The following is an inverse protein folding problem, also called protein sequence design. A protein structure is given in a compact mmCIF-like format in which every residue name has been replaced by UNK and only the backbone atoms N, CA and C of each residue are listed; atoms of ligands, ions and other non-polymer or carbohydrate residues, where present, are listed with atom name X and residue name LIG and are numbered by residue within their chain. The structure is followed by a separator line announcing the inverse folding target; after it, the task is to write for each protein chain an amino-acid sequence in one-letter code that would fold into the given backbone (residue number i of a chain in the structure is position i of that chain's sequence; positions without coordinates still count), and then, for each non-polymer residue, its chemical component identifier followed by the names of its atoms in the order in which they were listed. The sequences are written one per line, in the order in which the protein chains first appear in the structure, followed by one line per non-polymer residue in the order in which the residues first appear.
data_IF_923329975260
#
_entry.id   IF_923329975260
#
_cell.length_a   1.000
_cell.length_b   1.000
_cell.length_c   1.000
_cell.angle_alpha   90.00
_cell.angle_beta   90.00
_cell.angle_gamma   90.00
#
_symmetry.space_group_name_H-M   'P 1'
#
loop_
_entity.id
_entity.type
_entity.pdbx_description
1 polymer ?
#
# COMPACT_ATOMS: atom_id res chain seq x y z
N UNK A 1 47.73 -6.54 31.21
CA UNK A 1 46.93 -5.76 30.08
C UNK A 1 45.82 -6.41 29.40
N UNK A 2 44.87 -5.86 30.42
CA UNK A 2 43.48 -6.34 29.53
C UNK A 2 42.99 -5.55 28.57
N UNK A 3 42.75 -5.88 27.24
CA UNK A 3 42.52 -5.39 25.93
C UNK A 3 40.94 -4.54 26.59
N UNK A 4 40.88 -3.64 26.53
CA UNK A 4 39.66 -2.91 26.73
C UNK A 4 38.97 -2.84 25.08
N UNK A 5 37.35 -3.04 25.37
CA UNK A 5 36.25 -3.14 24.10
C UNK A 5 36.81 -3.14 22.49
N UNK A 6 36.74 -4.76 22.05
CA UNK A 6 36.76 -5.30 20.94
C UNK A 6 35.66 -5.61 20.62
N UNK A 7 34.71 -4.31 19.57
CA UNK A 7 33.13 -4.76 19.00
C UNK A 7 33.63 -6.18 18.62
N UNK A 8 32.48 -6.52 18.50
CA UNK A 8 32.37 -8.00 17.60
C UNK A 8 32.24 -8.01 16.38
N UNK A 9 33.44 -9.05 15.62
CA UNK A 9 34.32 -8.48 13.80
C UNK A 9 32.75 -9.18 13.13
N UNK A 10 31.78 -9.77 13.50
CA UNK A 10 30.17 -10.21 13.08
C UNK A 10 29.26 -9.98 13.52
N UNK A 11 28.06 -9.57 13.61
CA UNK A 11 26.16 -9.34 14.11
C UNK A 11 25.72 -10.34 12.82
N UNK A 12 24.92 -11.24 13.61
CA UNK A 12 23.76 -11.95 13.03
C UNK A 12 22.64 -11.39 13.58
N UNK A 13 21.64 -11.16 12.49
CA UNK A 13 20.63 -10.56 12.67
C UNK A 13 19.43 -12.13 12.44
N UNK A 14 18.94 -12.22 13.32
CA UNK A 14 17.41 -13.39 12.95
C UNK A 14 16.34 -13.14 12.88
N UNK A 15 15.35 -12.89 11.90
CA UNK A 15 14.30 -12.33 11.21
C UNK A 15 12.74 -13.54 11.97
N UNK A 16 12.14 -13.51 13.03
CA UNK A 16 10.59 -13.35 12.74
C UNK A 16 9.56 -12.69 12.38
N UNK A 17 8.79 -13.67 11.82
CA UNK A 17 7.40 -13.06 11.11
C UNK A 17 6.44 -12.85 12.46
N UNK A 18 5.83 -11.60 12.19
CA UNK A 18 4.63 -11.78 13.25
C UNK A 18 3.38 -12.52 12.59
N UNK A 19 2.29 -13.26 12.86
CA UNK A 19 1.21 -13.89 12.08
C UNK A 19 0.53 -12.72 11.59
N UNK A 20 0.18 -11.98 12.47
CA UNK A 20 -0.26 -10.33 12.08
C UNK A 20 0.36 -9.84 11.12
N UNK A 21 1.33 -9.58 11.13
CA UNK A 21 2.27 -8.97 10.08
C UNK A 21 2.11 -9.81 8.07
N UNK A 22 0.03 -9.50 8.23
CA UNK A 22 0.01 -9.67 6.69
C UNK A 22 0.70 -8.95 5.77
N UNK A 23 1.40 -9.24 4.37
CA UNK A 23 1.26 -8.89 3.23
C UNK A 23 -0.34 -7.39 3.22
N UNK A 24 -0.16 -6.60 2.45
CA UNK A 24 -1.36 -6.12 1.93
C UNK A 24 -0.77 -5.19 1.14
N UNK A 25 -1.68 -5.17 0.22
CA UNK A 25 -0.82 -3.87 -0.74
C UNK A 25 -1.52 -2.49 -0.47
N UNK A 26 -1.30 -1.27 -0.67
CA UNK A 26 -1.75 0.23 0.10
C UNK A 26 -1.91 0.85 -1.26
N UNK A 27 -2.93 1.98 -1.66
CA UNK A 27 -3.00 2.12 -2.75
C UNK A 27 -2.82 3.59 -2.65
N UNK A 28 -2.58 4.14 -1.02
CA UNK A 28 -2.06 5.28 -0.60
C UNK A 28 -2.05 5.15 0.72
N UNK A 29 -1.12 6.38 1.62
CA UNK A 29 -1.08 6.62 2.66
C UNK A 29 -2.01 8.00 2.97
N UNK A 30 -3.05 7.95 4.23
CA UNK A 30 -2.94 9.07 4.91
C UNK A 30 -2.38 9.21 6.30
N UNK A 31 -1.68 10.61 6.24
CA UNK A 31 -1.05 10.96 7.50
C UNK A 31 -0.94 12.29 7.51
N UNK A 32 0.16 12.46 8.58
CA UNK A 32 0.52 13.77 9.22
C UNK A 32 2.04 13.84 10.39
N UNK A 33 2.10 14.98 10.63
CA UNK A 33 2.53 15.44 11.59
C UNK A 33 2.02 15.71 12.92
N UNK A 34 2.30 14.88 13.93
CA UNK A 34 1.70 14.56 15.76
C UNK A 34 2.59 15.96 16.19
N UNK A 35 2.03 16.61 17.07
CA UNK A 35 2.27 17.34 17.84
C UNK A 35 3.78 17.14 18.73
N UNK A 36 4.05 15.85 18.83
CA UNK A 36 5.63 15.41 19.48
C UNK A 36 6.69 15.44 18.21
N UNK A 37 6.42 15.95 17.01
CA UNK A 37 6.93 15.82 16.14
C UNK A 37 6.97 14.48 15.17
N UNK A 38 6.31 13.50 15.53
CA UNK A 38 6.34 12.01 14.76
C UNK A 38 5.43 12.27 13.49
N UNK A 39 5.79 11.10 12.53
CA UNK A 39 5.00 10.83 10.91
C UNK A 39 4.02 10.10 11.76
N UNK A 40 2.72 9.83 11.68
CA UNK A 40 1.59 8.93 11.41
C UNK A 40 1.38 8.76 10.19
N UNK A 41 1.61 7.45 9.48
CA UNK A 41 0.80 6.75 8.32
C UNK A 41 -0.08 5.56 8.37
N UNK A 42 -1.43 6.37 7.96
CA UNK A 42 -2.16 4.73 7.92
C UNK A 42 -2.33 4.67 6.45
N UNK A 43 -2.09 3.55 6.00
CA UNK A 43 -2.01 2.87 4.82
C UNK A 43 -3.56 2.08 4.77
N UNK A 44 -3.85 2.35 3.46
CA UNK A 44 -5.42 2.02 2.98
C UNK A 44 -5.52 1.28 1.55
N UNK A 45 -6.11 1.10 1.38
CA UNK A 45 -7.13 0.11 0.24
C UNK A 45 -8.42 1.41 0.27
N UNK A 46 -8.66 1.87 -1.39
CA UNK A 46 -9.62 2.25 -2.10
C UNK A 46 -10.67 1.30 -2.63
N UNK A 47 -11.38 1.55 -2.64
CA UNK A 47 -12.34 1.11 -3.38
C UNK A 47 -13.60 1.84 -3.45
N UNK A 48 -14.80 2.12 -4.41
CA UNK A 48 -16.09 2.66 -4.67
C UNK A 48 -16.41 1.93 -3.21
N UNK A 49 -17.86 2.67 -2.42
CA UNK A 49 -18.67 2.65 -2.26
C UNK A 49 -20.16 1.22 -2.69
N UNK A 50 -19.76 0.36 -1.57
CA UNK A 50 -21.00 -1.05 -2.05
C UNK A 50 -22.13 -0.24 -1.80
N UNK A 51 -23.29 -0.27 -2.57
CA UNK A 51 -24.66 -0.08 -2.35
C UNK A 51 -25.01 -0.71 -0.90
N UNK A 52 -26.04 0.14 -0.17
CA UNK A 52 -26.29 -0.24 1.06
C UNK A 52 -26.83 -1.55 1.55
N UNK A 53 -28.04 -1.30 -0.06
CA UNK A 53 -28.97 -2.47 -0.20
C UNK A 53 -29.05 -2.56 -1.86
N UNK A 54 -29.94 -3.22 -2.15
CA UNK A 54 -30.04 -3.61 -3.35
C UNK A 54 -31.44 -4.37 -3.35
N UNK A 55 -32.68 -3.54 -4.55
CA UNK A 55 -33.59 -4.54 -4.39
C UNK A 55 -34.11 -4.75 -5.79
N UNK A 56 -35.00 -6.20 -5.94
CA UNK A 56 -35.83 -6.57 -7.05
C UNK A 56 -36.95 -6.63 -6.92
N UNK A 57 -37.89 -6.20 -8.29
CA UNK A 57 -39.25 -6.25 -7.93
C UNK A 57 -39.84 -8.17 -8.25
N UNK A 58 -40.67 -8.49 -7.74
CA UNK A 58 -41.19 -10.23 -7.76
C UNK A 58 -42.72 -9.69 -8.64
N UNK A 59 -42.35 -10.68 -9.82
CA UNK A 59 -43.82 -10.47 -10.36
C UNK A 59 -44.67 -11.48 -10.02
N UNK A 60 -46.12 -11.17 -10.13
CA UNK A 60 -47.17 -12.40 -9.50
C UNK A 60 -46.56 -13.67 -10.06
N UNK A 61 -45.95 -13.82 -11.34
CA UNK A 61 -45.79 -15.36 -11.37
C UNK A 61 -44.36 -15.92 -10.74
N UNK A 62 -44.28 -14.80 -10.03
CA UNK A 62 -42.81 -15.51 -9.11
C UNK A 62 -41.36 -15.10 -9.84
N UNK A 63 -41.82 -14.39 -11.40
CA UNK A 63 -40.14 -14.23 -11.80
C UNK A 63 -39.29 -12.77 -10.97
N UNK A 64 -38.09 -12.68 -11.32
CA UNK A 64 -37.59 -11.26 -10.81
C UNK A 64 -37.24 -10.62 -11.77
N UNK A 65 -37.33 -8.95 -11.35
CA UNK A 65 -37.16 -8.26 -12.13
C UNK A 65 -35.73 -7.90 -11.65
N UNK A 66 -35.46 -6.53 -12.76
CA UNK A 66 -34.04 -6.04 -12.99
C UNK A 66 -33.28 -5.45 -11.18
N UNK A 67 -32.33 -5.55 -10.68
CA UNK A 67 -31.77 -5.20 -9.62
C UNK A 67 -31.64 -3.82 -9.72
N UNK A 68 -32.51 -3.09 -8.79
CA UNK A 68 -32.33 -1.43 -8.57
C UNK A 68 -31.43 -1.09 -7.25
N UNK A 69 -30.64 -0.01 -7.33
CA UNK A 69 -29.78 -0.30 -6.43
C UNK A 69 -30.16 1.69 -5.96
N UNK A 70 -30.44 2.03 -4.64
CA UNK A 70 -31.29 3.29 -4.49
C UNK A 70 -30.19 3.80 -4.00
N UNK A 71 -29.58 5.27 -4.89
CA UNK A 71 -28.35 6.01 -4.62
C UNK A 71 -28.95 7.55 -5.38
N UNK A 72 -27.87 8.72 -4.91
CA UNK A 72 -27.93 9.86 -5.83
C UNK A 72 -26.52 9.51 -6.90
N UNK A 73 -27.29 9.55 -7.64
CA UNK A 73 -26.44 9.39 -9.47
C UNK A 73 -25.54 10.21 -9.63
N UNK A 74 -25.57 11.31 -8.98
CA UNK A 74 -24.56 12.61 -8.71
C UNK A 74 -23.70 12.39 -8.44
N UNK A 75 -23.41 11.63 -7.12
CA UNK A 75 -22.24 11.76 -6.24
C UNK A 75 -21.51 10.51 -5.87
N UNK A 76 -20.23 10.36 -6.62
CA UNK A 76 -19.64 9.22 -6.19
C UNK A 76 -19.01 9.17 -4.99
N UNK A 77 -19.23 8.23 -4.08
CA UNK A 77 -18.54 7.99 -2.72
C UNK A 77 -17.27 7.22 -3.01
N UNK A 78 -16.44 7.33 -2.32
CA UNK A 78 -15.18 5.97 -2.11
C UNK A 78 -15.16 5.86 -0.63
N UNK A 79 -15.13 4.74 -0.45
CA UNK A 79 -14.45 3.94 0.63
C UNK A 79 -12.93 4.00 0.91
N UNK A 80 -11.79 4.69 1.92
CA UNK A 80 -10.67 4.50 2.22
C UNK A 80 -10.95 3.50 3.06
N UNK A 81 -10.44 2.07 3.41
CA UNK A 81 -10.14 0.84 4.49
C UNK A 81 -8.75 1.11 5.28
N UNK A 82 -8.54 1.91 5.96
CA UNK A 82 -7.17 1.85 6.62
C UNK A 82 -6.84 0.33 7.11
N UNK A 83 -5.81 -0.57 6.93
CA UNK A 83 -5.68 -1.66 7.51
C UNK A 83 -4.07 -1.71 8.23
N UNK A 84 -3.47 -0.76 7.89
CA UNK A 84 -1.93 -0.38 8.46
C UNK A 84 -1.42 1.11 8.99
N UNK A 85 -0.93 1.16 10.10
CA UNK A 85 -0.63 1.99 10.90
C UNK A 85 0.38 2.08 11.70
N UNK A 86 1.74 2.98 10.84
CA UNK A 86 2.73 3.05 11.64
C UNK A 86 3.09 4.76 12.18
N UNK A 87 3.73 4.33 13.11
CA UNK A 87 4.07 6.03 13.68
C UNK A 87 5.79 6.02 13.64
N UNK A 88 6.39 6.86 13.05
CA UNK A 88 8.09 7.18 12.87
C UNK A 88 8.27 8.33 13.12
N UNK A 89 9.31 8.29 14.02
CA UNK A 89 10.19 9.82 14.58
C UNK A 89 10.56 9.77 13.39
N UNK A 90 11.39 11.02 13.53
CA UNK A 90 11.61 11.67 12.22
C UNK A 90 13.44 10.79 11.60
N UNK A 91 14.09 10.37 12.25
CA UNK A 91 15.24 9.28 12.29
C UNK A 91 15.24 8.23 11.77
N UNK A 92 14.22 7.64 11.79
CA UNK A 92 13.35 6.45 11.30
C UNK A 92 12.99 6.92 10.11
N UNK A 93 11.92 8.16 9.70
CA UNK A 93 11.47 7.94 8.82
C UNK A 93 12.13 8.36 7.47
N UNK A 94 13.41 9.40 8.15
CA UNK A 94 14.87 9.17 7.01
C UNK A 94 15.13 8.50 6.52
N UNK A 95 15.49 7.58 7.48
CA UNK A 95 15.95 5.98 6.85
C UNK A 95 15.01 5.28 5.93
N UNK A 96 13.60 5.01 6.13
CA UNK A 96 12.50 4.55 5.48
C UNK A 96 12.66 5.27 3.76
N UNK A 97 12.99 6.84 4.06
CA UNK A 97 12.21 7.78 2.47
C UNK A 97 13.69 7.50 1.99
N UNK A 98 14.84 7.04 2.40
CA UNK A 98 16.10 7.01 1.68
C UNK A 98 16.16 5.42 1.15
N UNK A 99 16.01 4.76 2.08
CA UNK A 99 15.86 3.15 1.74
C UNK A 99 14.87 2.78 0.27
N UNK A 100 13.30 3.84 0.53
CA UNK A 100 12.22 3.67 -0.35
C UNK A 100 13.24 4.34 -1.36
N UNK A 101 13.62 5.54 -1.84
CA UNK A 101 14.23 6.29 -2.37
C UNK A 101 14.96 5.49 -3.43
N UNK A 102 15.55 4.62 -2.90
CA UNK A 102 17.03 3.95 -3.37
C UNK A 102 15.83 2.50 -4.12
N UNK A 103 14.66 2.00 -4.11
CA UNK A 103 14.26 1.07 -4.31
C UNK A 103 13.18 1.30 -5.52
N UNK A 104 13.14 3.21 -5.43
CA UNK A 104 11.89 2.90 -6.16
C UNK A 104 12.66 3.33 -7.70
N UNK A 105 14.29 3.93 -7.43
CA UNK A 105 15.50 4.53 -8.65
C UNK A 105 15.68 2.68 -9.28
N UNK A 106 15.92 1.72 -8.81
CA UNK A 106 16.41 0.35 -9.20
C UNK A 106 14.68 -0.09 -10.14
N UNK A 107 13.93 0.47 -9.61
CA UNK A 107 12.76 -0.07 -10.89
C UNK A 107 12.64 0.78 -12.05
N UNK A 108 12.66 2.00 -11.56
CA UNK A 108 13.16 2.99 -12.91
C UNK A 108 13.88 2.47 -13.50
N UNK A 109 14.87 1.88 -13.72
CA UNK A 109 16.81 1.89 -14.20
C UNK A 109 16.36 0.63 -14.71
N UNK A 110 15.57 -0.33 -14.67
CA UNK A 110 14.63 -1.80 -15.25
C UNK A 110 13.77 -1.39 -16.17
N UNK A 111 13.00 -0.53 -15.98
CA UNK A 111 12.05 -0.16 -16.94
C UNK A 111 12.49 0.72 -17.85
N UNK A 112 13.73 1.45 -17.63
CA UNK A 112 14.56 2.05 -18.97
C UNK A 112 15.15 0.99 -19.71
N UNK A 113 15.63 -0.19 -18.67
CA UNK A 113 16.03 -0.87 -20.04
C UNK A 113 15.37 -2.15 -21.06
N UNK A 114 14.04 -2.54 -20.67
CA UNK A 114 13.31 -3.08 -21.32
C UNK A 114 12.63 -2.25 -22.45
N UNK A 115 12.82 -0.74 -22.72
CA UNK A 115 12.59 -0.07 -23.75
C UNK A 115 13.80 -0.27 -24.77
N UNK A 116 14.94 -0.47 -24.69
CA UNK A 116 15.96 -1.15 -26.31
C UNK A 116 15.78 -1.96 -25.88
N UNK A 117 15.29 -3.14 -26.15
CA UNK A 117 15.01 -4.08 -26.30
C UNK A 117 14.05 -5.08 -27.18
N UNK A 118 13.03 -4.01 -27.17
CA UNK A 118 12.26 -4.04 -28.17
C UNK A 118 11.53 -3.77 -29.43
N UNK A 119 13.29 -2.90 -29.42
CA UNK A 119 12.87 -2.05 -30.92
C UNK A 119 14.22 -3.03 -32.54
N UNK A 120 14.51 -3.73 -31.34
CA UNK A 120 15.39 -4.65 -32.20
C UNK A 120 15.25 -5.80 -32.71
N UNK A 121 13.78 -6.44 -32.78
CA UNK A 121 13.00 -7.15 -33.56
C UNK A 121 12.31 -7.10 -34.51
N UNK A 122 12.26 -6.01 -35.41
CA UNK A 122 11.44 -5.83 -36.51
C UNK A 122 12.66 -5.20 -37.71
N UNK A 123 13.20 -5.88 -37.84
CA UNK A 123 13.97 -5.92 -39.57
C UNK A 123 14.32 -7.28 -39.99
N UNK A 124 13.69 -7.87 -40.73
CA UNK A 124 13.49 -8.73 -41.95
C UNK A 124 13.03 -9.92 -42.22
#
# INVERSE_FOLDING_TARGET
MNKPNAHPAKIRYRYNMDKEARLQTAHGVWGGINPQGEIEMNFYHESDSLPVFSEQLVAPDGSIGHEMIPGEDDLREVTRCIHSRVLLNYHTARAVLDWLEDRVAALEEEGTTGMYEADLDIEQ
#
